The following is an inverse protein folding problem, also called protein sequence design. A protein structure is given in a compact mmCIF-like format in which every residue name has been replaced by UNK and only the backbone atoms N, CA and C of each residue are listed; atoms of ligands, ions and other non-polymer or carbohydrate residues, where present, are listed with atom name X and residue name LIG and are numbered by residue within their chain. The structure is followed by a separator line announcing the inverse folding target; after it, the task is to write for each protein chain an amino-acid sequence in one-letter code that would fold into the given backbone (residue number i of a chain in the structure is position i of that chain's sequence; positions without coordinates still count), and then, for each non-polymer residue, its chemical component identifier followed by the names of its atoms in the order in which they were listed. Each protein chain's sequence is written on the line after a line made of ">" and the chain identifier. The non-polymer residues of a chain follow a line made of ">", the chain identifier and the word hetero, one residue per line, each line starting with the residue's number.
data_IF_442289212150
#
_entry.id   IF_442289212150
#
_cell.length_a   1.000
_cell.length_b   1.000
_cell.length_c   1.000
_cell.angle_alpha   90.00
_cell.angle_beta   90.00
_cell.angle_gamma   90.00
#
_symmetry.space_group_name_H-M   'P 1'
#
loop_
_entity.id
_entity.type
_entity.pdbx_description
1 polymer ?
#
# COMPACT_ATOMS: atom_id res chain seq x y z
N UNK A 1 15.37 18.36 -0.36
CA UNK A 1 15.03 17.28 -1.33
C UNK A 1 14.54 18.69 -2.04
N UNK A 2 14.73 18.55 -3.43
CA UNK A 2 14.46 19.45 -4.48
C UNK A 2 13.11 19.00 -5.11
N UNK A 3 11.98 19.46 -5.42
CA UNK A 3 10.64 18.98 -5.97
C UNK A 3 9.44 20.05 -6.33
N UNK A 4 8.57 18.88 -6.85
CA UNK A 4 7.42 19.77 -6.92
C UNK A 4 6.22 19.37 -5.74
N UNK A 5 5.47 20.55 -5.34
CA UNK A 5 3.96 19.82 -4.53
C UNK A 5 2.60 20.18 -5.52
N UNK A 6 2.15 19.27 -5.51
CA UNK A 6 1.15 19.34 -6.68
C UNK A 6 -0.16 18.98 -6.01
N UNK A 7 -1.31 18.98 -6.19
CA UNK A 7 -2.37 18.90 -5.82
C UNK A 7 -3.44 17.56 -6.98
N UNK A 8 -3.63 16.39 -6.55
CA UNK A 8 -3.43 15.38 -6.96
C UNK A 8 -5.38 15.06 -7.31
N UNK A 9 -6.45 15.93 -6.65
CA UNK A 9 -7.60 16.14 -6.46
C UNK A 9 -8.17 17.16 -6.53
N UNK A 10 -9.26 17.48 -7.75
CA UNK A 10 -9.77 18.51 -7.89
C UNK A 10 -11.21 19.00 -6.78
N UNK A 11 -11.34 17.63 -5.89
CA UNK A 11 -12.55 17.90 -4.83
C UNK A 11 -11.74 17.47 -3.43
N UNK A 12 -10.23 17.85 -3.33
CA UNK A 12 -10.13 17.61 -1.93
C UNK A 12 -8.98 18.41 -1.58
N UNK A 13 -8.09 18.68 -0.74
CA UNK A 13 -6.82 19.22 -0.39
C UNK A 13 -5.92 18.05 -0.20
N UNK A 14 -6.04 16.84 -1.44
CA UNK A 14 -5.03 16.09 -1.46
C UNK A 14 -3.83 16.67 -1.98
N UNK A 15 -2.40 16.24 -1.32
CA UNK A 15 -1.45 16.78 -1.81
C UNK A 15 -0.57 15.54 -2.43
N UNK A 16 0.47 15.84 -3.13
CA UNK A 16 1.53 15.20 -3.61
C UNK A 16 2.87 15.58 -3.78
N UNK A 17 4.12 15.17 -3.16
CA UNK A 17 5.37 16.04 -3.40
C UNK A 17 6.31 14.99 -4.21
N UNK A 18 6.58 15.55 -5.54
CA UNK A 18 7.42 15.19 -6.48
C UNK A 18 8.90 15.27 -6.67
N UNK A 19 9.69 14.41 -6.68
CA UNK A 19 11.28 14.59 -6.40
C UNK A 19 11.74 14.12 -7.66
N UNK A 20 12.18 14.88 -8.61
CA UNK A 20 12.84 14.09 -9.89
C UNK A 20 12.11 14.63 -10.87
N UNK A 21 12.17 14.30 -12.28
CA UNK A 21 11.67 15.18 -13.61
C UNK A 21 11.16 14.09 -14.79
N UNK A 22 11.55 12.74 -14.37
CA UNK A 22 11.34 11.66 -14.59
C UNK A 22 9.72 11.56 -15.06
N UNK A 23 9.50 10.79 -16.12
CA UNK A 23 7.67 9.88 -16.11
C UNK A 23 7.98 8.66 -15.59
N UNK A 24 8.59 8.28 -15.02
CA UNK A 24 8.60 6.64 -14.22
C UNK A 24 8.34 7.54 -12.57
N UNK A 25 7.20 6.68 -11.62
CA UNK A 25 7.03 7.08 -10.60
C UNK A 25 7.19 6.09 -9.33
N UNK A 26 8.03 5.98 -8.58
CA UNK A 26 7.78 5.37 -7.42
C UNK A 26 7.23 6.07 -6.40
N UNK A 27 5.88 5.97 -6.23
CA UNK A 27 4.94 6.65 -5.45
C UNK A 27 5.00 5.71 -3.51
N UNK A 28 5.98 6.63 -2.92
CA UNK A 28 5.83 6.21 -0.95
C UNK A 28 4.69 6.72 -0.49
N UNK A 29 4.15 5.40 0.00
CA UNK A 29 2.35 5.73 1.04
C UNK A 29 3.18 5.35 2.25
N UNK A 30 3.46 6.76 2.94
CA UNK A 30 3.73 6.48 4.01
C UNK A 30 3.08 5.75 5.84
N UNK A 31 3.40 5.70 6.61
CA UNK A 31 3.00 4.94 8.02
C UNK A 31 1.49 5.80 7.92
N UNK A 32 0.65 5.09 8.90
CA UNK A 32 -0.50 6.62 9.23
C UNK A 32 -0.18 7.67 10.14
N UNK A 33 0.57 7.69 11.18
CA UNK A 33 1.15 8.77 11.69
C UNK A 33 2.26 10.11 10.87
N UNK A 34 2.30 9.43 9.64
CA UNK A 34 3.51 10.17 8.53
C UNK A 34 2.75 10.83 7.72
N UNK A 35 4.08 11.40 7.37
CA UNK A 35 2.83 12.33 6.00
C UNK A 35 5.02 12.77 5.24
N UNK A 36 4.41 13.62 4.21
CA UNK A 36 5.66 13.99 3.36
C UNK A 36 6.91 14.04 3.87
N UNK A 37 7.94 13.60 3.48
CA UNK A 37 9.68 14.01 4.45
C UNK A 37 9.54 13.53 5.68
N UNK A 38 8.91 12.93 6.42
CA UNK A 38 8.65 12.19 7.68
C UNK A 38 9.43 11.01 7.95
N UNK A 39 10.06 10.54 6.70
CA UNK A 39 10.95 8.77 6.67
C UNK A 39 12.38 9.76 5.84
N UNK A 40 13.08 9.23 7.12
CA UNK A 40 14.55 9.58 6.65
C UNK A 40 15.13 8.81 5.60
N UNK A 41 14.61 7.79 5.30
CA UNK A 41 15.63 7.43 3.71
C UNK A 41 14.54 7.47 2.75
N UNK A 42 13.94 8.29 2.89
CA UNK A 42 13.29 9.54 1.46
C UNK A 42 14.31 9.97 0.90
N UNK A 43 15.48 10.80 1.43
CA UNK A 43 16.44 11.45 1.03
C UNK A 43 17.33 10.98 -0.19
N UNK A 44 18.17 9.63 0.74
CA UNK A 44 18.94 8.87 -0.08
C UNK A 44 17.82 8.05 -0.82
N UNK A 45 16.73 7.56 -0.95
CA UNK A 45 15.73 6.94 -1.69
C UNK A 45 15.81 7.92 -3.57
N UNK A 46 15.10 8.95 -3.10
CA UNK A 46 15.01 9.93 -4.17
C UNK A 46 16.13 10.26 -5.08
N UNK A 47 17.17 10.12 -4.83
CA UNK A 47 18.70 10.64 -5.02
C UNK A 47 18.94 8.87 -5.75
N UNK A 48 18.91 8.26 -5.11
CA UNK A 48 19.34 6.39 -5.97
C UNK A 48 18.60 6.53 -6.91
N UNK A 49 16.90 6.68 -6.96
CA UNK A 49 16.24 6.67 -7.93
C UNK A 49 16.33 7.69 -8.81
N UNK A 50 16.46 8.84 -8.71
CA UNK A 50 16.89 9.60 -9.77
C UNK A 50 18.02 9.14 -10.75
N UNK A 51 18.86 8.50 -10.05
CA UNK A 51 20.22 7.90 -11.12
C UNK A 51 19.60 6.90 -12.17
N UNK A 52 18.34 5.68 -11.74
CA UNK A 52 17.67 5.05 -12.39
C UNK A 52 16.88 5.98 -13.37
N UNK A 53 16.72 7.09 -13.19
CA UNK A 53 15.54 7.89 -14.08
C UNK A 53 14.32 7.75 -13.55
N UNK A 54 14.13 7.80 -12.43
CA UNK A 54 13.05 7.79 -11.98
C UNK A 54 12.68 8.41 -10.73
N UNK A 55 11.42 9.34 -10.33
CA UNK A 55 11.29 9.65 -9.77
C UNK A 55 10.63 9.69 -8.17
N UNK A 56 10.25 10.04 -7.39
CA UNK A 56 9.69 9.31 -6.40
C UNK A 56 8.91 10.39 -6.07
N UNK A 57 7.76 10.01 -5.87
CA UNK A 57 6.36 10.49 -5.48
C UNK A 57 5.96 10.70 -3.87
N UNK A 58 5.55 11.06 -2.92
CA UNK A 58 5.55 11.13 -1.38
C UNK A 58 3.94 11.57 -1.45
N UNK A 59 2.92 10.62 -1.07
CA UNK A 59 1.63 10.59 -1.20
C UNK A 59 0.93 11.46 0.44
N UNK A 60 0.13 12.19 0.33
CA UNK A 60 -0.43 12.51 1.69
C UNK A 60 -2.21 11.99 1.04
N UNK A 61 -2.38 11.26 2.14
CA UNK A 61 -3.69 11.13 1.76
C UNK A 61 -4.55 11.35 3.06
N UNK A 62 -6.04 11.21 3.29
CA UNK A 62 -6.82 12.05 3.98
C UNK A 62 -6.95 10.99 5.43
N UNK A 63 -5.63 10.00 5.71
CA UNK A 63 -5.29 8.80 6.61
C UNK A 63 -4.36 9.74 7.30
N UNK A 64 -3.48 10.14 6.85
CA UNK A 64 -1.76 10.72 7.15
C UNK A 64 -2.67 11.46 8.34
N UNK A 65 -1.10 11.71 9.50
CA UNK A 65 -1.12 12.18 10.53
C UNK A 65 -1.92 11.50 11.72
N UNK A 66 -3.07 12.35 11.95
CA UNK A 66 -4.21 12.53 12.71
C UNK A 66 -5.74 11.60 11.91
N UNK A 67 -5.74 11.73 10.81
CA UNK A 67 -6.87 11.63 9.82
C UNK A 67 -7.11 9.71 9.79
N UNK A 68 -6.27 9.03 9.75
CA UNK A 68 -6.50 7.75 9.85
C UNK A 68 -7.62 7.04 10.84
N UNK A 69 -7.68 7.53 11.79
CA UNK A 69 -8.69 7.08 12.96
C UNK A 69 -10.05 7.38 12.34
N UNK A 70 -10.15 8.03 11.35
CA UNK A 70 -11.61 8.49 10.81
C UNK A 70 -11.62 7.78 9.08
N UNK A 71 -10.71 7.32 8.45
CA UNK A 71 -10.70 6.77 7.45
C UNK A 71 -10.75 5.07 7.56
N UNK A 72 -10.48 4.88 6.65
CA UNK A 72 -10.51 3.12 6.13
C UNK A 72 -9.48 2.89 4.73
N UNK A 73 -8.99 1.52 4.69
CA UNK A 73 -8.18 1.10 3.67
C UNK A 73 -8.76 1.52 2.29
N UNK A 74 -10.06 1.21 1.82
CA UNK A 74 -10.55 1.61 0.61
C UNK A 74 -10.61 2.74 0.50
N UNK A 75 -10.78 4.12 1.38
CA UNK A 75 -10.76 5.24 1.12
C UNK A 75 -9.41 5.88 0.32
N UNK A 76 -8.08 5.18 1.17
CA UNK A 76 -7.34 5.20 1.08
C UNK A 76 -6.26 4.64 -0.43
N UNK A 77 -7.05 3.51 -0.64
CA UNK A 77 -6.78 2.62 -1.86
C UNK A 77 -7.16 3.93 -3.12
N UNK A 78 -8.34 4.00 -2.95
CA UNK A 78 -9.57 5.02 -3.59
C UNK A 78 -8.28 6.62 -4.05
N UNK A 79 -7.50 6.89 -2.94
CA UNK A 79 -6.75 8.36 -3.45
C UNK A 79 -5.60 8.41 -3.72
N UNK A 80 -4.79 6.86 -3.68
CA UNK A 80 -3.76 6.34 -4.17
C UNK A 80 -4.32 6.33 -6.17
N UNK A 81 -5.57 5.94 -6.24
CA UNK A 81 -5.94 5.73 -7.73
C UNK A 81 -5.60 7.21 -8.54
N UNK A 82 -6.44 7.94 -7.72
CA UNK A 82 -6.27 9.35 -8.13
C UNK A 82 -5.40 9.89 -8.53
N UNK A 83 -4.05 9.56 -7.62
CA UNK A 83 -3.04 10.05 -7.60
C UNK A 83 -2.50 9.44 -8.95
N UNK A 84 -2.33 8.09 -9.25
CA UNK A 84 -1.86 7.57 -10.16
C UNK A 84 -2.22 8.10 -11.44
N UNK A 85 -3.79 8.20 -12.09
CA UNK A 85 -4.40 8.79 -12.91
C UNK A 85 -3.77 10.28 -12.90
N UNK A 86 -3.97 11.43 -11.77
CA UNK A 86 -3.20 12.75 -12.44
C UNK A 86 -1.91 12.52 -12.89
N UNK A 87 -0.93 11.50 -12.28
CA UNK A 87 0.33 11.27 -12.64
C UNK A 87 0.58 10.95 -14.35
N UNK A 88 -0.71 10.15 -14.70
CA UNK A 88 -0.51 9.58 -16.02
C UNK A 88 -1.34 10.90 -16.90
N UNK A 89 -2.50 11.48 -16.23
CA UNK A 89 -2.79 12.51 -17.55
C UNK A 89 -1.66 13.91 -17.44
N UNK A 90 -0.76 14.34 -16.20
CA UNK A 90 -0.06 15.43 -15.89
C UNK A 90 1.16 15.48 -16.02
N UNK A 91 1.71 14.54 -15.86
CA UNK A 91 3.11 13.82 -15.78
C UNK A 91 3.68 12.61 -16.68
N UNK A 92 2.27 12.66 -17.63
CA UNK A 92 2.61 11.47 -18.60
C UNK A 92 3.50 10.13 -18.16
N UNK A 93 3.01 9.71 -17.08
CA UNK A 93 4.16 8.88 -16.35
C UNK A 93 3.80 7.67 -17.30
N UNK A 94 4.87 7.02 -17.45
CA UNK A 94 4.72 5.44 -17.92
C UNK A 94 4.62 4.29 -17.28
N UNK A 95 4.99 4.31 -16.01
CA UNK A 95 4.84 3.27 -15.13
C UNK A 95 4.72 3.70 -13.77
N UNK A 96 4.67 2.93 -12.54
CA UNK A 96 5.00 3.16 -11.26
C UNK A 96 5.03 1.92 -10.67
N UNK A 97 5.64 2.31 -9.35
CA UNK A 97 6.36 1.29 -8.00
C UNK A 97 5.52 1.97 -6.86
N UNK A 98 4.70 0.64 -6.53
CA UNK A 98 4.14 1.03 -4.80
C UNK A 98 4.82 0.69 -4.01
N UNK A 99 5.25 2.16 -3.20
CA UNK A 99 6.10 1.53 -1.72
C UNK A 99 5.10 1.77 -0.51
N UNK A 100 4.94 0.50 -0.23
CA UNK A 100 3.98 0.79 1.42
C UNK A 100 5.64 1.27 2.31
N UNK A 101 5.19 2.48 3.31
CA UNK A 101 6.17 2.28 4.56
C UNK A 101 5.45 1.71 5.88
N UNK A 102 5.57 0.52 6.73
CA UNK A 102 4.72 0.98 7.72
C UNK A 102 3.65 0.30 7.74
N UNK A 103 2.46 0.77 7.93
CA UNK A 103 1.06 0.73 7.51
C UNK A 103 0.55 1.38 6.63
N UNK A 104 1.50 1.81 5.77
CA UNK A 104 1.44 2.15 3.85
C UNK A 104 1.37 0.87 3.41
N UNK A 105 2.15 0.38 3.96
CA UNK A 105 2.26 -1.56 3.34
C UNK A 105 0.20 -2.13 3.23
N UNK A 106 -0.52 -1.72 4.24
CA UNK A 106 -2.02 -1.84 4.54
C UNK A 106 -2.58 -1.89 2.87
N UNK A 107 -2.70 -0.57 3.01
CA UNK A 107 -2.96 0.60 1.42
C UNK A 107 -2.67 -0.21 0.23
N UNK A 108 -1.17 -0.31 0.49
CA UNK A 108 -0.61 -1.55 -0.83
C UNK A 108 -1.31 -2.46 -1.41
N UNK A 109 -1.47 -3.21 -0.51
CA UNK A 109 -1.75 -4.43 -0.26
C UNK A 109 -3.34 -4.81 -0.93
N UNK A 110 -4.17 -3.56 -0.02
CA UNK A 110 -5.81 -2.98 -0.57
C UNK A 110 -5.93 -2.59 -1.49
N UNK A 111 -5.34 -2.12 -2.16
CA UNK A 111 -5.19 -1.63 -3.78
C UNK A 111 -4.93 -2.54 -4.69
N UNK A 112 -3.78 -2.86 -4.54
CA UNK A 112 -3.86 -4.80 -5.24
C UNK A 112 -5.06 -5.54 -5.21
N UNK A 113 -5.65 -5.10 -4.15
CA UNK A 113 -6.93 -6.30 -3.96
C UNK A 113 -7.71 -5.60 -4.49
N UNK A 114 -8.37 -4.69 -4.50
CA UNK A 114 -9.27 -3.66 -5.16
C UNK A 114 -8.65 -3.76 -6.68
N UNK A 115 -8.25 -3.77 -7.19
CA UNK A 115 -7.21 -3.78 -8.53
C UNK A 115 -7.77 -5.31 -9.59
N UNK A 116 -7.11 -6.21 -8.67
CA UNK A 116 -7.51 -7.55 -8.94
C UNK A 116 -8.74 -8.13 -9.45
N UNK A 117 -9.59 -7.53 -8.06
CA UNK A 117 -11.08 -7.96 -8.23
C UNK A 117 -11.99 -7.10 -9.65
N UNK A 118 -11.36 -5.87 -9.69
CA UNK A 118 -11.67 -5.07 -10.89
C UNK A 118 -11.37 -5.43 -11.99
N UNK A 119 -10.51 -6.13 -12.44
CA UNK A 119 -9.40 -6.72 -13.60
C UNK A 119 -10.14 -8.20 -13.62
N UNK A 120 -10.60 -8.96 -12.54
CA UNK A 120 -11.54 -10.38 -12.81
C UNK A 120 -12.98 -10.21 -13.14
N UNK A 121 -13.90 -8.96 -12.50
CA UNK A 121 -15.06 -8.81 -12.79
C UNK A 121 -15.55 -8.67 -14.17
N UNK A 122 -15.00 -8.62 -15.45
CA UNK A 122 -15.09 -7.80 -16.11
C UNK A 122 -15.80 -6.70 -16.55
N UNK A 123 -16.78 -6.50 -17.65
CA UNK A 123 -17.67 -5.41 -18.10
C UNK A 123 -18.71 -5.04 -17.76
N UNK A 124 -18.96 -6.26 -16.66
CA UNK A 124 -20.19 -6.11 -16.36
C UNK A 124 -20.89 -5.79 -15.20
N UNK A 125 -20.40 -4.63 -14.73
CA UNK A 125 -21.02 -3.68 -13.90
C UNK A 125 -21.59 -2.41 -14.55
N UNK A 126 -22.60 -2.76 -15.18
CA UNK A 126 -23.61 -1.56 -15.66
C UNK A 126 -24.67 -1.65 -14.22
N UNK A 127 -24.66 -0.55 -13.76
CA UNK A 127 -25.70 -0.08 -12.49
C UNK A 127 -25.02 -0.34 -11.51
N UNK A 128 -24.14 0.51 -11.03
CA UNK A 128 -24.42 0.67 -9.47
C UNK A 128 -23.99 2.18 -9.20
N UNK A 129 -24.36 3.16 -8.37
CA UNK A 129 -24.47 4.80 -8.03
C UNK A 129 -23.88 4.49 -6.92
N UNK A 130 -22.72 4.72 -6.38
CA UNK A 130 -21.79 4.93 -5.38
C UNK A 130 -20.39 4.74 -5.93
N UNK A 131 -19.40 5.39 -4.90
CA UNK A 131 -17.69 5.13 -4.30
C UNK A 131 -17.61 3.56 -5.41
N UNK A 132 -18.43 2.77 -5.33
CA UNK A 132 -17.75 2.19 -6.35
C UNK A 132 -17.70 2.11 -7.94
N UNK A 133 -17.88 3.49 -8.26
CA UNK A 133 -17.48 3.83 -9.64
C UNK A 133 -15.63 4.19 -10.29
N UNK A 134 -15.39 3.79 -8.96
CA UNK A 134 -13.34 4.06 -9.32
C UNK A 134 -12.97 3.43 -9.56
N UNK A 135 -13.01 1.84 -9.13
CA UNK A 135 -12.23 0.58 -9.20
C UNK A 135 -13.27 0.02 -10.34
N UNK A 136 -13.20 0.23 -11.56
CA UNK A 136 -13.36 -0.60 -12.72
C UNK A 136 -12.50 -0.54 -13.54
N UNK A 137 -12.87 -1.07 -14.32
CA UNK A 137 -11.66 -1.86 -15.50
C UNK A 137 -11.37 -0.80 -16.61
N UNK A 138 -12.52 -0.54 -16.57
CA UNK A 138 -11.90 1.36 -17.47
C UNK A 138 -11.62 2.55 -16.93
N UNK A 139 -11.71 2.37 -15.41
CA UNK A 139 -10.69 3.69 -14.85
C UNK A 139 -9.37 3.29 -13.98
N UNK A 140 -9.66 1.86 -14.70
CA UNK A 140 -8.17 1.12 -14.27
C UNK A 140 -6.69 1.42 -15.56
N UNK A 141 -7.39 1.65 -16.69
CA UNK A 141 -6.80 2.05 -18.02
C UNK A 141 -6.88 3.18 -18.22
N UNK A 142 -6.82 4.37 -17.23
CA UNK A 142 -6.47 5.98 -17.09
C UNK A 142 -5.54 6.05 -16.09
N UNK A 143 -4.74 4.59 -15.89
CA UNK A 143 -3.39 4.92 -14.48
C UNK A 143 -2.20 3.92 -15.45
N UNK A 144 -0.66 4.55 -15.16
CA UNK A 144 0.06 3.95 -15.48
C UNK A 144 0.40 2.24 -15.03
N UNK A 145 0.79 1.43 -16.18
CA UNK A 145 1.30 0.44 -15.75
C UNK A 145 1.78 -0.02 -14.29
N UNK A 146 1.24 -0.94 -12.90
CA UNK A 146 2.11 -1.06 -12.25
C UNK A 146 3.45 -2.48 -12.30
N UNK A 147 4.76 -1.82 -12.14
CA UNK A 147 5.82 -3.04 -12.87
C UNK A 147 6.08 -3.47 -11.72
N UNK A 148 5.74 -3.05 -10.13
CA UNK A 148 5.96 -3.42 -9.05
C UNK A 148 5.35 -2.95 -7.67
N UNK A 149 5.58 -3.75 -6.96
CA UNK A 149 5.35 -3.04 -5.20
C UNK A 149 6.16 -3.51 -4.24
N UNK A 150 7.00 -2.47 -3.85
CA UNK A 150 7.21 -2.86 -2.05
C UNK A 150 7.11 -2.83 -1.21
N UNK A 151 6.78 -3.43 -0.03
CA UNK A 151 6.31 -3.88 1.35
C UNK A 151 7.58 -3.41 2.15
N UNK A 152 7.86 -2.32 3.08
CA UNK A 152 8.74 -1.93 4.07
C UNK A 152 8.43 -1.65 5.46
N UNK A 153 8.48 -2.85 6.17
CA UNK A 153 8.09 -3.04 7.60
C UNK A 153 7.06 -3.01 7.36
N UNK A 154 5.95 -4.30 6.94
CA UNK A 154 4.86 -4.90 6.89
C UNK A 154 5.23 -5.38 8.12
N UNK A 155 4.61 -4.87 9.01
CA UNK A 155 4.14 -5.83 10.73
C UNK A 155 3.02 -5.77 11.07
N UNK A 156 2.73 -6.29 12.12
CA UNK A 156 1.24 -5.75 12.49
C UNK A 156 0.84 -5.29 13.40
N UNK A 157 -0.29 -4.45 13.18
CA UNK A 157 -0.72 -3.49 14.17
C UNK A 157 -1.68 -4.36 15.51
N UNK A 158 -2.36 -5.38 14.76
CA UNK A 158 -2.53 -6.46 16.09
C UNK A 158 -1.54 -6.68 16.58
N UNK A 159 -0.46 -7.34 16.71
CA UNK A 159 0.42 -7.96 17.76
C UNK A 159 1.30 -6.98 17.93
N UNK A 160 1.74 -5.97 17.58
CA UNK A 160 1.89 -4.57 18.22
C UNK A 160 0.73 -4.11 19.42
N UNK A 161 0.00 -3.77 19.19
CA UNK A 161 -1.32 -3.66 19.91
C UNK A 161 -1.82 -4.74 21.39
N UNK A 162 -1.48 -5.85 20.34
CA UNK A 162 -1.83 -7.12 21.52
C UNK A 162 -0.47 -7.10 22.57
N UNK A 163 0.77 -6.92 22.66
CA UNK A 163 2.04 -6.63 22.81
C UNK A 163 2.35 -5.62 24.16
N UNK A 164 2.26 -4.30 23.34
CA UNK A 164 2.66 -3.30 23.93
C UNK A 164 1.33 -2.59 24.59
N UNK A 165 -0.55 -2.60 24.30
CA UNK A 165 -1.13 -1.75 24.41
C UNK A 165 -2.46 -2.43 24.46
N UNK A 166 -2.28 -3.85 25.53
CA UNK A 166 -3.31 -4.82 25.69
C UNK A 166 -4.04 -3.98 26.78
N UNK A 167 -3.93 -3.13 27.56
CA UNK A 167 -4.80 -2.89 28.72
C UNK A 167 -5.69 -1.72 27.80
N UNK A 168 -5.42 -1.02 27.17
CA UNK A 168 -6.43 -0.20 26.16
C UNK A 168 -6.98 -1.10 25.37
N UNK A 169 -6.51 -1.57 24.32
CA UNK A 169 -7.60 -2.69 24.01
C UNK A 169 -8.48 -3.72 24.76
N UNK A 170 -8.55 -4.16 25.65
CA UNK A 170 -9.44 -4.44 26.74
C UNK A 170 -10.12 -4.00 26.68
N UNK A 171 -9.93 -2.69 27.42
CA UNK A 171 -11.18 -1.61 27.87
C UNK A 171 -11.71 -0.93 26.72
N UNK A 172 -10.93 -0.90 26.03
CA UNK A 172 -11.94 -0.06 23.96
C UNK A 172 -12.65 -0.79 23.64
N UNK A 173 -12.01 -2.19 23.45
CA UNK A 173 -13.06 -3.38 21.94
C UNK A 173 -14.37 -3.42 22.44
N UNK A 174 -15.11 -3.62 23.83
CA UNK A 174 -16.15 -3.50 23.91
C UNK A 174 -17.23 -3.12 23.50
N UNK A 175 -16.83 -0.98 23.74
CA UNK A 175 -17.12 0.03 23.37
C UNK A 175 -17.32 -0.06 21.96
N UNK A 176 -16.42 -0.57 21.37
CA UNK A 176 -16.20 -0.29 20.01
C UNK A 176 -17.44 -1.71 19.10
N UNK A 177 -16.98 -2.37 19.56
CA UNK A 177 -18.22 -3.47 19.25
C UNK A 177 -19.53 -3.16 19.41
N UNK A 178 -19.86 -2.88 20.74
CA UNK A 178 -21.04 -2.16 20.95
C UNK A 178 -21.85 -1.07 20.02
N UNK A 179 -20.89 0.07 19.39
CA UNK A 179 -20.96 0.83 18.95
C UNK A 179 -21.15 0.13 17.04
N UNK A 180 -20.79 -0.70 16.88
CA UNK A 180 -21.12 -1.29 15.28
C UNK A 180 -22.34 -1.89 15.46
N UNK A 181 -22.47 -2.83 16.70
CA UNK A 181 -23.88 -3.30 16.73
C UNK A 181 -25.38 -2.38 17.02
N UNK A 182 -24.94 -0.95 17.30
CA UNK A 182 -25.69 0.16 16.84
C UNK A 182 -25.92 0.75 16.01
N UNK A 183 -25.07 0.26 15.27
CA UNK A 183 -25.23 1.20 13.71
C UNK A 183 -23.85 2.38 13.57
N UNK A 184 -23.19 2.40 14.78
CA UNK A 184 -22.74 3.49 15.00
C UNK A 184 -20.97 3.53 14.46
N UNK A 185 -20.50 2.78 13.60
CA UNK A 185 -19.24 2.29 13.41
C UNK A 185 -18.40 3.24 13.19
N UNK A 186 -18.94 4.15 12.31
CA UNK A 186 -17.98 5.79 11.99
C UNK A 186 -18.24 6.27 13.42
N UNK A 187 -19.19 6.66 13.95
CA UNK A 187 -18.45 7.64 15.65
C UNK A 187 -17.11 7.37 15.69
N UNK A 188 -17.15 8.19 16.25
CA UNK A 188 -15.76 8.17 17.03
C UNK A 188 -15.69 7.92 18.80
N UNK A 189 -15.26 6.40 18.90
CA UNK A 189 -15.08 5.51 19.60
C UNK A 189 -13.99 6.11 20.82
N UNK A 190 -13.28 6.89 20.66
CA UNK A 190 -11.94 7.05 21.90
C UNK A 190 -10.86 7.97 21.07
N UNK A 191 -9.94 8.60 21.93
CA UNK A 191 -8.74 8.56 21.54
C UNK A 191 -7.89 7.59 21.43
N UNK A 192 -7.02 7.22 20.29
CA UNK A 192 -6.04 6.66 20.11
C UNK A 192 -5.26 6.80 20.58
N UNK A 193 -4.76 6.41 21.88
CA UNK A 193 -3.34 7.00 22.81
C UNK A 193 -2.14 5.99 22.13
N UNK A 194 -2.26 4.71 21.98
CA UNK A 194 -1.63 3.72 20.99
C UNK A 194 -0.54 4.21 19.72
N UNK A 195 -1.21 4.89 19.00
CA UNK A 195 -0.60 5.67 17.94
C UNK A 195 -0.66 7.20 17.43
N UNK A 196 -0.74 7.94 19.02
CA UNK A 196 -0.35 9.46 18.88
C UNK A 196 -1.97 10.16 18.97
N UNK A 197 -2.22 9.39 19.50
CA UNK A 197 -4.16 10.22 20.22
C UNK A 197 -5.18 10.57 18.31
N UNK A 198 -5.12 9.98 17.84
CA UNK A 198 -6.16 10.46 16.91
C UNK A 198 -7.55 9.86 17.41
N UNK A 199 -8.64 11.44 17.14
CA UNK A 199 -9.80 10.59 17.17
C UNK A 199 -10.14 9.25 16.53
N UNK A 200 -10.47 8.17 16.94
CA UNK A 200 -10.69 7.03 16.27
C UNK A 200 -12.14 6.47 16.25
N UNK A 201 -12.59 6.38 15.14
CA UNK A 201 -14.09 5.61 14.90
C UNK A 201 -14.21 3.95 15.48
N UNK A 202 -15.06 3.65 15.95
CA UNK A 202 -15.68 2.07 16.23
C UNK A 202 -14.75 0.85 15.19
N UNK A 203 -14.86 1.20 14.05
CA UNK A 203 -14.83 0.81 13.04
C UNK A 203 -13.54 0.44 12.66
N UNK A 204 -12.69 1.83 12.68
CA UNK A 204 -11.22 1.59 12.61
C UNK A 204 -10.80 1.08 13.57
N UNK A 205 -10.86 1.31 14.88
CA UNK A 205 -10.15 0.35 16.06
C UNK A 205 -10.27 -0.75 16.06
N UNK A 206 -11.66 -1.50 15.44
CA UNK A 206 -11.24 -3.40 15.34
C UNK A 206 -10.65 -3.43 14.26
N UNK A 207 -10.79 -2.49 13.11
CA UNK A 207 -9.95 -3.17 12.18
C UNK A 207 -8.86 -3.34 12.11
N UNK A 208 -7.99 -2.32 13.24
CA UNK A 208 -6.26 -2.78 13.58
C UNK A 208 -6.39 -3.87 14.58
N UNK A 209 -7.22 -4.08 15.58
CA UNK A 209 -7.19 -4.83 16.44
C UNK A 209 -7.81 -6.31 16.28
N UNK A 210 -8.95 -6.39 15.21
CA UNK A 210 -9.08 -7.78 15.30
C UNK A 210 -8.49 -8.77 14.37
N UNK A 211 -8.25 -10.02 15.25
CA UNK A 211 -7.85 -11.29 13.74
C UNK A 211 -8.82 -11.06 12.05
N UNK A 212 -7.85 -11.28 10.97
CA UNK A 212 -8.22 -11.30 10.24
C UNK A 212 -9.02 -12.59 9.82
N UNK A 213 -10.33 -12.89 9.34
CA UNK A 213 -11.13 -11.64 8.46
C UNK A 213 -11.93 -10.56 9.16
N UNK A 214 -11.98 -10.86 10.46
CA UNK A 214 -12.57 -9.70 10.94
C UNK A 214 -12.23 -8.22 11.40
N UNK A 215 -10.79 -8.27 10.74
CA UNK A 215 -10.14 -6.56 11.48
C UNK A 215 -9.49 -6.78 9.68
N UNK A 216 -9.69 -5.62 8.85
CA UNK A 216 -9.00 -5.47 7.73
C UNK A 216 -7.95 -4.85 7.48
N UNK A 217 -6.67 -4.62 8.56
CA UNK A 217 -5.69 -4.29 8.95
C UNK A 217 -4.90 -5.38 9.12
N UNK A 218 -5.58 -6.34 9.58
CA UNK A 218 -4.42 -7.87 10.03
C UNK A 218 -3.92 -8.61 9.02
N UNK A 219 -3.38 -8.37 7.72
CA UNK A 219 -2.65 -8.65 6.48
C UNK A 219 -1.31 -8.95 7.17
N UNK A 220 -0.60 -8.99 8.55
CA UNK A 220 0.87 -9.31 8.60
C UNK A 220 1.34 -10.29 10.19
N UNK A 221 0.17 -10.41 10.47
CA UNK A 221 0.07 -11.59 11.50
C UNK A 221 0.81 -12.37 11.60
N UNK A 222 1.90 -12.62 12.31
CA UNK A 222 3.06 -13.99 12.08
C UNK A 222 1.99 -15.27 12.47
N UNK A 223 0.49 -15.09 13.18
CA UNK A 223 -0.61 -16.02 13.52
C UNK A 223 -1.26 -16.16 12.27
N UNK A 224 -1.42 -15.46 11.29
CA UNK A 224 -1.65 -15.77 9.83
C UNK A 224 -1.20 -17.27 9.63
N UNK A 225 -2.37 -17.72 9.17
CA UNK A 225 -2.11 -19.62 7.83
C UNK A 225 -1.12 -18.86 6.87
N UNK A 226 -0.78 -20.15 6.06
CA UNK A 226 -0.16 -19.92 5.31
C UNK A 226 -1.36 -19.61 3.77
N UNK A 227 -2.63 -20.41 4.04
CA UNK A 227 -3.94 -20.08 3.43
C UNK A 227 -4.29 -18.55 3.45
N UNK A 228 -4.49 -18.12 4.48
CA UNK A 228 -5.15 -16.74 4.83
C UNK A 228 -3.56 -15.67 4.37
N UNK A 229 -2.90 -16.08 4.43
CA UNK A 229 -1.68 -15.11 3.97
C UNK A 229 -1.79 -15.24 2.29
N UNK A 230 -1.85 -15.94 1.77
CA UNK A 230 -1.99 -16.22 0.60
C UNK A 230 -3.63 -15.82 -0.19
N UNK A 231 -4.21 -15.29 0.72
CA UNK A 231 -5.39 -15.09 0.38
C UNK A 231 -5.39 -13.42 0.82
N UNK A 232 -4.79 -13.25 1.20
CA UNK A 232 -4.88 -11.40 1.39
C UNK A 232 -3.60 -11.18 0.28
N UNK A 233 -2.47 -11.91 0.23
CA UNK A 233 -0.92 -11.26 -0.20
C UNK A 233 -0.75 -11.77 -2.05
N UNK A 234 -1.82 -12.83 -2.37
CA UNK A 234 -1.51 -13.47 -3.71
C UNK A 234 -1.95 -12.26 -4.92
N UNK A 235 -3.01 -11.01 -4.51
CA UNK A 235 -3.45 -10.03 -5.56
C UNK A 235 -1.55 -9.21 -6.06
N UNK A 236 -0.26 -9.43 -5.34
CA UNK A 236 0.57 -8.67 -5.21
C UNK A 236 1.11 -9.42 -6.57
N UNK A 237 1.00 -10.57 -7.10
CA UNK A 237 1.76 -11.46 -7.72
C UNK A 237 1.16 -10.69 -9.44
N UNK A 238 0.33 -10.01 -9.42
CA UNK A 238 -0.31 -10.02 -10.65
C UNK A 238 -0.52 -11.46 -11.70
N UNK A 239 -0.24 -12.20 -11.42
CA UNK A 239 -0.89 -13.24 -11.63
C UNK A 239 -2.22 -13.80 -12.11
N UNK A 240 -2.49 -13.86 -12.93
CA UNK A 240 -3.43 -13.83 -13.98
C UNK A 240 -4.10 -12.43 -14.65
N UNK A 241 -3.38 -11.37 -14.89
CA UNK A 241 -3.97 -10.06 -15.30
C UNK A 241 -3.61 -10.34 -16.52
N UNK A 242 -4.22 -10.87 -17.44
CA UNK A 242 -4.61 -11.03 -19.09
C UNK A 242 -5.60 -9.44 -19.07
N UNK A 243 -4.80 -8.53 -19.20
CA UNK A 243 -5.15 -7.03 -19.53
C UNK A 243 -5.50 -6.78 -21.14
N UNK A 244 -5.49 -7.89 -22.04
CA UNK A 244 -5.94 -8.13 -23.21
C UNK A 244 -7.50 -7.80 -23.31
N UNK A 245 -7.40 -6.58 -24.70
CA UNK A 245 -9.04 -6.59 -25.05
C UNK A 245 -9.76 -7.70 -25.54
N UNK A 246 -11.27 -8.49 -25.30
CA UNK A 246 -11.65 -9.17 -25.74
C UNK A 246 -11.61 -8.76 -27.00
N UNK A 247 -11.20 -8.88 -27.68
CA UNK A 247 -11.39 -8.63 -29.63
C UNK A 247 -12.30 -9.90 -30.56
N UNK A 248 -13.39 -9.23 -30.36
CA UNK A 248 -14.60 -9.48 -31.59
C UNK A 248 -14.29 -8.67 -32.68
N UNK A 249 -13.93 -9.28 -33.47
CA UNK A 249 -13.82 -8.64 -34.84
C UNK A 249 -13.29 -7.63 -35.28
N UNK A 250 -11.68 -7.87 -35.69
CA UNK A 250 -11.18 -7.19 -37.04
C UNK A 250 -9.65 -7.87 -37.82
N UNK A 251 -9.86 -8.00 -39.12
CA UNK A 251 -8.38 -8.29 -39.81
C UNK A 251 -7.48 -7.25 -39.78
N UNK A 252 -6.21 -7.11 -39.60
CA UNK A 252 -4.74 -6.54 -39.93
C UNK A 252 -4.82 -5.56 -39.67
N UNK A 253 -4.11 -4.78 -38.68
CA UNK A 253 -3.08 -4.24 -38.40
C UNK A 253 -2.56 -4.70 -37.20
N UNK A 254 -1.01 -4.12 -36.61
CA UNK A 254 -0.65 -5.10 -35.05
C UNK A 254 -1.29 -4.11 -34.20
N UNK A 255 -1.20 -4.70 -33.07
CA UNK A 255 -2.46 -3.96 -31.76
C UNK A 255 -1.47 -3.16 -31.00
N UNK A 256 -1.95 -2.11 -30.74
CA UNK A 256 -1.22 -1.70 -29.71
C UNK A 256 -1.02 -1.80 -27.87
N UNK A 257 -1.69 -2.99 -27.58
CA UNK A 257 -1.66 -3.31 -26.36
C UNK A 257 -1.83 -4.45 -26.04
N UNK A 258 -0.22 -4.69 -25.64
CA UNK A 258 0.08 -6.76 -25.27
C UNK A 258 -0.41 -5.91 -23.76
N UNK A 259 -0.13 -7.55 -22.60
CA UNK A 259 -1.04 -7.19 -21.38
C UNK A 259 0.64 -6.97 -20.84
N UNK A 260 0.70 -5.46 -20.03
CA UNK A 260 1.66 -5.36 -19.08
C UNK A 260 2.36 -6.59 -18.00
N UNK A 261 3.54 -6.43 -17.86
CA UNK A 261 4.08 -7.16 -17.38
C UNK A 261 3.42 -7.75 -15.69
N UNK A 262 3.11 -8.33 -15.15
CA UNK A 262 2.92 -9.13 -14.07
C UNK A 262 3.42 -7.74 -13.19
N UNK A 263 3.20 -7.22 -11.57
CA UNK A 263 3.90 -6.96 -11.11
C UNK A 263 4.72 -7.60 -10.16
N UNK A 264 6.51 -7.47 -10.34
CA UNK A 264 7.36 -7.80 -8.99
C UNK A 264 7.24 -7.44 -7.73
N UNK A 265 7.57 -7.96 -6.76
CA UNK A 265 7.38 -7.80 -5.19
C UNK A 265 8.58 -7.94 -4.59
N UNK A 266 8.71 -7.05 -4.00
CA UNK A 266 10.05 -7.18 -2.57
C UNK A 266 9.14 -6.93 -1.00
N UNK A 267 9.46 -7.68 -0.72
CA UNK A 267 9.33 -7.52 1.10
C UNK A 267 10.63 -7.48 1.65
N UNK A 268 10.56 -6.26 2.33
CA UNK A 268 11.90 -5.59 3.23
C UNK A 268 11.59 -5.50 4.24
N UNK A 269 11.96 -6.37 5.58
CA UNK A 269 11.36 -6.14 6.82
C UNK A 269 12.55 -5.27 7.76
N UNK A 270 12.69 -4.92 8.76
CA UNK A 270 13.69 -4.44 9.39
C UNK A 270 13.93 -5.04 11.36
N UNK A 271 15.16 -5.64 10.47
CA UNK A 271 16.23 -6.49 11.53
C UNK A 271 15.46 -6.31 13.07
N UNK A 272 15.19 -5.59 13.25
CA UNK A 272 15.35 -4.68 14.82
C UNK A 272 14.34 -3.62 14.64
N UNK A 273 13.18 -4.36 14.21
CA UNK A 273 11.65 -2.85 14.45
C UNK A 273 11.70 -2.81 15.80
N UNK A 274 11.07 -2.32 16.37
CA UNK A 274 10.54 -1.55 17.58
C UNK A 274 8.97 -1.89 18.03
N UNK A 275 8.20 -2.19 16.61
CA UNK A 275 7.09 -2.49 16.63
C UNK A 275 6.39 -4.32 17.02
N UNK A 276 7.66 -4.38 16.51
CA UNK A 276 7.59 -6.25 16.63
C UNK A 276 7.20 -6.69 17.55
N UNK A 277 6.55 -7.31 18.41
CA UNK A 277 7.13 -7.96 19.44
C UNK A 277 7.99 -9.49 19.46
N UNK A 278 8.71 -9.59 20.29
CA UNK A 278 9.94 -10.32 20.47
C UNK A 278 9.43 -11.86 20.25
N UNK A 279 8.15 -12.50 20.41
CA UNK A 279 7.88 -13.90 19.73
C UNK A 279 7.91 -13.93 18.22
N UNK A 280 7.98 -12.57 17.80
CA UNK A 280 8.16 -13.23 16.34
C UNK A 280 9.12 -13.07 15.42
N UNK A 281 9.71 -14.05 14.83
CA UNK A 281 10.50 -14.22 13.62
C UNK A 281 10.42 -13.06 12.54
N UNK A 282 11.60 -12.52 12.42
CA UNK A 282 11.40 -11.74 11.30
C UNK A 282 11.56 -12.08 10.11
N UNK A 283 12.94 -13.03 9.77
CA UNK A 283 13.31 -13.62 8.50
C UNK A 283 12.19 -14.94 8.20
N UNK A 284 12.01 -15.37 9.15
CA UNK A 284 10.80 -16.50 9.15
C UNK A 284 9.56 -15.58 8.82
N UNK A 285 9.18 -14.50 8.79
CA UNK A 285 7.43 -13.88 8.55
C UNK A 285 8.27 -13.14 6.97
N UNK A 286 9.69 -12.63 7.04
CA UNK A 286 9.56 -12.44 5.53
C UNK A 286 9.45 -13.29 4.55
N UNK A 287 9.94 -14.56 4.55
CA UNK A 287 10.13 -15.53 3.86
C UNK A 287 8.80 -16.18 3.48
N UNK A 288 7.87 -15.94 4.52
CA UNK A 288 6.35 -16.66 4.65
C UNK A 288 5.63 -15.45 3.81
N UNK A 289 5.48 -13.78 4.29
CA UNK A 289 5.01 -13.14 3.23
C UNK A 289 5.33 -13.60 1.74
N UNK A 290 6.62 -13.49 1.67
CA UNK A 290 7.25 -13.55 0.26
C UNK A 290 6.33 -14.93 -0.44
N UNK A 291 6.72 -16.23 -0.01
CA UNK A 291 6.07 -17.48 -0.28
C UNK A 291 4.80 -16.97 -0.60
N UNK A 292 4.05 -16.35 -0.19
CA UNK A 292 1.82 -15.57 0.02
C UNK A 292 1.86 -15.25 -1.46
N UNK A 293 2.87 -14.24 -1.83
CA UNK A 293 2.47 -13.05 -2.59
C UNK A 293 2.66 -14.44 -3.71
N UNK A 294 3.92 -15.27 -4.41
CA UNK A 294 4.67 -16.03 -5.11
C UNK A 294 5.64 -16.08 -5.39
N UNK A 295 6.38 -17.19 -5.99
CA UNK A 295 7.53 -17.88 -6.54
C UNK A 295 8.68 -16.78 -6.94
N UNK A 296 8.08 -15.63 -7.37
CA UNK A 296 9.16 -14.62 -8.00
C UNK A 296 9.33 -13.25 -7.09
N UNK A 297 8.77 -13.53 -6.06
CA UNK A 297 8.62 -12.47 -4.60
C UNK A 297 9.52 -12.45 -4.38
N UNK A 298 10.62 -11.13 -3.92
CA UNK A 298 11.91 -11.38 -3.43
C UNK A 298 11.59 -10.86 -1.99
N UNK A 299 12.73 -11.04 -1.24
CA UNK A 299 12.90 -10.37 0.37
C UNK A 299 14.22 -10.39 0.51
N UNK A 300 14.36 -9.29 1.60
CA UNK A 300 14.97 -9.32 2.81
C UNK A 300 14.79 -8.46 3.93
N UNK A 301 15.87 -8.79 4.79
CA UNK A 301 15.71 -8.42 6.03
C UNK A 301 17.52 -7.21 6.05
N UNK A 302 16.96 -5.92 6.86
CA UNK A 302 17.75 -5.06 7.23
C UNK A 302 18.32 -5.33 8.64
N UNK A 303 19.55 -5.85 8.38
CA UNK A 303 19.99 -6.27 9.99
C UNK A 303 20.17 -4.91 10.74
N UNK A 304 20.14 -4.83 12.15
CA UNK A 304 19.92 -3.69 13.33
C UNK A 304 18.94 -3.13 12.56
N UNK A 305 18.23 -2.87 11.42
CA UNK A 305 17.37 -2.19 11.03
C UNK A 305 16.27 -1.45 11.34
N UNK A 306 16.13 -0.23 12.22
CA UNK A 306 14.48 0.07 13.10
C UNK A 306 13.83 -0.21 12.03
N UNK A 307 12.48 0.10 12.44
CA UNK A 307 11.09 0.68 11.86
C UNK A 307 11.08 1.10 10.44
N UNK A 308 11.72 2.72 10.76
CA UNK A 308 11.74 3.46 10.44
C UNK A 308 13.29 3.54 9.30
N UNK A 309 13.59 2.22 9.67
CA UNK A 309 15.25 2.43 9.02
C UNK A 309 16.92 3.34 9.58
N UNK A 310 16.34 3.80 10.79
CA UNK A 310 17.10 5.02 11.22
C UNK A 310 18.11 4.55 11.49
N UNK A 311 19.51 5.06 10.77
CA UNK A 311 20.74 4.18 10.49
C UNK A 311 21.21 3.51 9.53
N UNK A 312 20.24 2.88 8.77
CA UNK A 312 20.21 2.06 7.64
C UNK A 312 19.85 2.46 6.74
N UNK A 313 19.39 4.23 5.97
CA UNK A 313 18.89 4.68 5.15
C UNK A 313 19.61 4.83 4.06
N UNK A 314 20.82 4.32 3.58
CA UNK A 314 21.49 4.22 2.48
C UNK A 314 21.26 2.53 2.35
N UNK A 315 21.79 1.87 3.12
CA UNK A 315 21.25 0.31 2.62
C UNK A 315 19.94 -0.37 2.18
N UNK A 316 18.93 0.44 2.99
CA UNK A 316 17.60 0.26 2.54
C UNK A 316 16.98 0.80 1.12
N UNK A 317 17.51 1.90 1.09
CA UNK A 317 17.80 3.44 -0.55
C UNK A 317 18.12 2.05 -1.57
N UNK A 318 19.08 1.27 -1.17
CA UNK A 318 20.28 0.65 -2.19
C UNK A 318 19.83 -0.38 -2.20
N UNK A 319 18.97 -0.96 -1.80
CA UNK A 319 18.28 -1.92 -1.65
C UNK A 319 16.49 -2.09 -2.45
N UNK A 320 16.17 -1.20 -2.29
CA UNK A 320 15.04 -0.54 -3.68
C UNK A 320 15.07 -0.36 -4.47
N UNK A 321 16.64 1.02 -4.71
CA UNK A 321 16.65 0.86 -5.68
C UNK A 321 17.63 -0.22 -6.50
N UNK A 322 17.76 -0.70 -6.26
CA UNK A 322 18.27 -2.17 -6.54
C UNK A 322 17.11 -2.95 -7.48
N UNK A 323 15.85 -3.30 -6.48
CA UNK A 323 14.93 -4.06 -6.99
C UNK A 323 14.20 -3.17 -8.06
N UNK A 324 14.26 -1.88 -7.96
CA UNK A 324 13.54 -1.04 -8.90
C UNK A 324 14.30 -1.04 -10.31
N UNK A 325 15.43 -1.09 -10.07
CA UNK A 325 16.57 -1.40 -11.55
C UNK A 325 16.31 -2.42 -12.48
N UNK A 326 15.76 -3.47 -12.33
CA UNK A 326 15.26 -4.66 -12.62
C UNK A 326 13.83 -4.50 -13.17
N UNK A 327 13.31 -3.94 -13.08
CA UNK A 327 11.99 -3.49 -13.32
C UNK A 327 12.25 -2.75 -14.63
N UNK A 328 11.46 -3.89 -15.82
CA UNK A 328 11.45 -3.18 -17.40
C UNK A 328 10.33 -3.00 -17.40
N UNK A 329 10.11 -1.70 -18.61
CA UNK A 329 8.74 -1.74 -19.17
C UNK A 329 8.71 -2.71 -20.47
N UNK A 330 7.46 -2.45 -20.75
CA UNK A 330 7.65 -3.13 -22.18
C UNK A 330 7.94 -2.30 -23.75
N UNK A 331 8.82 -3.07 -24.28
CA UNK A 331 9.18 -2.09 -25.30
C UNK A 331 8.17 -1.89 -26.28
#
# INVERSE_FOLDING_TARGET
>A
MEGELLKYSPASEHLAFVSGKYDRHVILIAGLTEGMLGLSYSRPLSKALNNLHWSLVQIQLSSSYSGYGTSCLDTDALEVHMLMQYLRQHHASKSIVLLGHSTGCQIVVRYMQKRSTALADGDACKQALGEEHVFNRMALRDTPPILGTVLQAAVSDREYLCWAHRDFMEAAQGKAEAMIKAGQGDDICCRFSPMGGAPISAFRLLSLYLRFPLGDDDMFSSDLSDEELSTIMSPLSGAGIDDSPAEKHRTTMTPPNAPGPSPATLILLSGSDEYVPPFVDIPVLADRLARAVGPSTKHSVVQGGSHALIGNEKEASDLIAGFVSELSCPT
#
